data_IF_222160539474
#
_entry.id   IF_222160539474
#
_cell.length_a   1.000
_cell.length_b   1.000
_cell.length_c   1.000
_cell.angle_alpha   90.00
_cell.angle_beta   90.00
_cell.angle_gamma   90.00
#
_symmetry.space_group_name_H-M   'P 1'
#
loop_
_entity.id
_entity.type
_entity.pdbx_description
1 polymer ?
#
# COMPACT_ATOMS: atom_id res chain seq x y z
N UNK A 1 17.54 -28.49 11.58
CA UNK A 1 16.38 -28.77 10.92
C UNK A 1 16.37 -27.79 9.79
N UNK A 2 16.80 -27.72 8.61
CA UNK A 2 16.35 -27.39 7.53
C UNK A 2 15.18 -26.73 7.48
N UNK A 3 13.84 -26.17 7.54
CA UNK A 3 12.65 -25.84 7.33
C UNK A 3 12.53 -25.79 5.97
N UNK A 4 11.81 -26.47 5.30
CA UNK A 4 11.94 -26.03 3.95
C UNK A 4 10.66 -24.34 4.04
N UNK A 5 10.56 -23.73 3.03
CA UNK A 5 10.75 -22.82 2.70
C UNK A 5 8.96 -22.74 2.26
N UNK A 6 8.57 -22.07 3.33
CA UNK A 6 6.79 -21.96 2.73
C UNK A 6 6.67 -21.27 1.44
N UNK A 7 5.08 -21.70 0.67
CA UNK A 7 5.00 -21.10 -0.40
C UNK A 7 3.56 -20.84 0.03
N UNK A 8 3.12 -19.70 -1.24
CA UNK A 8 1.88 -19.49 -1.52
C UNK A 8 0.63 -20.38 -1.40
N UNK A 9 -0.18 -20.69 -0.83
CA UNK A 9 -0.85 -21.60 -0.90
C UNK A 9 -1.89 -21.60 -2.13
N UNK A 10 -2.17 -20.20 -2.71
CA UNK A 10 -2.96 -20.39 -4.24
C UNK A 10 -2.66 -18.81 -4.65
N UNK A 11 -2.34 -18.86 -6.00
CA UNK A 11 -2.14 -17.56 -6.69
C UNK A 11 -3.12 -16.63 -6.64
N UNK A 12 -4.63 -16.90 -6.18
CA UNK A 12 -5.29 -15.80 -5.47
C UNK A 12 -4.84 -15.13 -4.34
N UNK A 13 -4.29 -15.95 -3.44
CA UNK A 13 -3.76 -15.66 -2.06
C UNK A 13 -2.28 -14.80 -2.16
N UNK A 14 -1.27 -15.20 -3.37
CA UNK A 14 -0.44 -14.05 -3.57
C UNK A 14 -0.74 -13.00 -4.31
N UNK A 15 -1.61 -12.62 -4.90
CA UNK A 15 -2.25 -11.46 -5.62
C UNK A 15 -2.72 -10.52 -4.48
N UNK A 16 -3.95 -11.38 -3.84
CA UNK A 16 -4.50 -10.19 -2.37
C UNK A 16 -3.44 -10.19 -1.93
N UNK A 17 -2.58 -10.92 -1.38
CA UNK A 17 -1.20 -10.25 -0.55
C UNK A 17 -0.66 -9.30 -0.79
N UNK A 18 0.25 -9.57 -2.20
CA UNK A 18 0.81 -8.35 -2.60
C UNK A 18 0.23 -7.07 -3.34
N UNK A 19 -1.00 -7.08 -3.44
CA UNK A 19 -2.15 -5.84 -3.53
C UNK A 19 -2.70 -5.38 -2.13
N UNK A 20 -2.17 -6.03 -1.15
CA UNK A 20 -2.70 -5.79 0.08
C UNK A 20 -1.39 -4.62 0.70
N UNK A 21 -0.23 -5.51 0.22
CA UNK A 21 0.95 -4.56 0.22
C UNK A 21 0.69 -2.99 -0.47
N UNK A 22 0.72 -3.06 -2.06
CA UNK A 22 0.40 -2.07 -2.88
C UNK A 22 -0.64 -1.22 -2.42
N UNK A 23 -1.58 -1.28 -2.00
CA UNK A 23 -3.06 -1.07 -1.43
C UNK A 23 -2.95 -0.37 0.13
N UNK A 24 -2.79 0.79 0.15
CA UNK A 24 -2.96 1.35 1.62
C UNK A 24 -3.26 2.99 1.34
N UNK A 25 -2.45 3.76 2.65
CA UNK A 25 -2.86 4.88 2.78
C UNK A 25 -2.35 5.84 1.32
N UNK A 26 -1.55 5.34 0.23
CA UNK A 26 -1.49 5.86 -0.34
C UNK A 26 -2.58 6.20 -1.67
N UNK A 27 -2.90 4.99 -1.51
CA UNK A 27 -4.37 5.26 -2.10
C UNK A 27 -6.02 5.72 -1.98
N UNK A 28 -5.77 5.58 -0.81
CA UNK A 28 -6.94 6.70 0.03
C UNK A 28 -6.47 8.14 0.08
N UNK A 29 -5.11 8.55 0.71
CA UNK A 29 -5.07 9.67 1.27
C UNK A 29 -3.83 10.70 0.19
N UNK A 30 -2.98 9.95 -0.48
CA UNK A 30 -1.93 10.65 -1.01
C UNK A 30 -2.27 10.46 -2.46
N UNK A 31 -3.39 10.00 -3.07
CA UNK A 31 -3.35 10.19 -4.42
C UNK A 31 -4.06 10.82 -4.71
N UNK A 32 -5.42 11.04 -4.04
CA UNK A 32 -6.46 12.40 -4.55
C UNK A 32 -5.92 13.40 -4.00
N UNK A 33 -4.90 13.50 -3.08
CA UNK A 33 -4.45 14.72 -2.99
C UNK A 33 -3.07 14.97 -3.98
N UNK A 34 -2.65 14.37 -4.19
CA UNK A 34 -1.57 14.81 -5.46
C UNK A 34 -2.30 14.58 -6.24
N UNK A 35 -3.52 14.11 -7.42
CA UNK A 35 -4.43 14.42 -8.03
C UNK A 35 -5.17 15.73 -8.27
N UNK A 36 -5.36 16.01 -7.37
CA UNK A 36 -6.08 17.44 -6.85
C UNK A 36 -4.99 18.90 -6.83
N UNK A 37 -3.59 18.28 -6.61
CA UNK A 37 -2.27 19.48 -6.80
C UNK A 37 -2.20 19.53 -8.17
N UNK A 38 -2.61 18.78 -9.23
CA UNK A 38 -1.53 18.35 -10.42
C UNK A 38 -2.31 18.51 -11.40
N UNK A 39 -3.66 19.10 -11.22
CA UNK A 39 -4.76 18.79 -12.75
C UNK A 39 -5.70 17.72 -13.01
N UNK A 40 -5.79 17.49 -11.45
CA UNK A 40 -6.82 15.82 -11.29
C UNK A 40 -6.93 14.70 -12.78
N UNK A 41 -7.73 14.38 -13.67
CA UNK A 41 -7.31 13.75 -14.69
C UNK A 41 -6.06 13.74 -14.82
N UNK A 42 -5.68 14.75 -15.31
CA UNK A 42 -4.24 14.81 -16.12
C UNK A 42 -2.94 14.26 -15.46
N UNK A 43 -3.38 14.51 -14.08
CA UNK A 43 -1.76 13.52 -13.50
C UNK A 43 -2.36 12.20 -13.32
N UNK A 44 -3.51 11.97 -13.36
CA UNK A 44 -3.88 10.62 -13.33
C UNK A 44 -3.46 9.68 -14.50
N UNK A 45 -4.02 10.67 -15.60
CA UNK A 45 -3.52 9.62 -17.05
C UNK A 45 -1.81 9.88 -16.78
N UNK A 46 -0.93 10.52 -16.46
CA UNK A 46 0.63 10.21 -16.46
C UNK A 46 0.92 8.98 -15.30
N UNK A 47 0.18 9.61 -14.49
CA UNK A 47 0.21 8.21 -13.19
C UNK A 47 0.29 6.62 -13.52
N UNK A 48 -0.69 6.62 -14.37
CA UNK A 48 -1.25 5.26 -14.84
C UNK A 48 -0.21 4.92 -16.16
N UNK A 49 0.02 5.90 -17.26
CA UNK A 49 1.48 5.45 -18.01
C UNK A 49 2.81 5.42 -17.19
N UNK A 50 2.72 5.55 -16.20
CA UNK A 50 4.53 5.40 -15.15
C UNK A 50 4.21 3.95 -14.39
N UNK A 51 2.83 3.70 -14.08
CA UNK A 51 2.45 2.55 -13.74
C UNK A 51 2.83 1.32 -15.01
N UNK A 52 2.16 1.26 -15.58
CA UNK A 52 2.07 0.54 -16.89
C UNK A 52 3.28 0.76 -17.20
N UNK A 53 4.69 1.56 -17.71
CA UNK A 53 5.69 1.77 -18.38
C UNK A 53 6.52 0.99 -17.51
N UNK A 54 6.74 1.85 -16.59
CA UNK A 54 7.84 1.13 -15.22
C UNK A 54 7.87 0.89 -14.03
N UNK A 55 6.34 1.08 -13.50
CA UNK A 55 5.94 0.03 -12.40
C UNK A 55 6.02 -1.41 -12.67
N UNK A 56 4.79 -1.83 -13.50
CA UNK A 56 4.63 -3.43 -13.85
C UNK A 56 6.06 -3.60 -14.80
N UNK A 57 7.09 -3.27 -15.23
CA UNK A 57 8.48 -3.98 -15.51
C UNK A 57 9.39 -3.74 -14.55
N UNK A 58 9.32 -3.28 -13.10
CA UNK A 58 10.32 -3.12 -12.19
C UNK A 58 9.66 -4.57 -11.12
N UNK A 59 8.28 -4.36 -10.71
CA UNK A 59 7.09 -5.35 -9.91
C UNK A 59 7.87 -7.00 -10.90
N UNK A 60 7.49 -6.51 -12.17
CA UNK A 60 8.05 -8.35 -12.25
C UNK A 60 9.56 -8.30 -12.57
N UNK A 61 10.50 -7.74 -12.55
CA UNK A 61 11.75 -8.00 -12.00
C UNK A 61 12.05 -8.43 -10.72
N UNK A 62 11.49 -8.02 -9.90
CA UNK A 62 11.44 -7.96 -8.53
C UNK A 62 11.03 -9.60 -8.53
N UNK A 63 9.61 -9.85 -8.85
CA UNK A 63 8.92 -10.86 -8.44
C UNK A 63 9.97 -12.23 -9.41
N UNK A 64 10.60 -12.21 -10.39
CA UNK A 64 11.43 -12.89 -11.09
C UNK A 64 13.09 -13.10 -10.31
N UNK A 65 13.36 -11.95 -9.49
CA UNK A 65 14.47 -11.98 -8.73
C UNK A 65 14.23 -12.80 -7.64
N UNK A 66 12.90 -12.74 -7.27
CA UNK A 66 12.76 -13.23 -5.59
C UNK A 66 12.23 -14.75 -5.99
N UNK A 67 11.70 -15.22 -6.92
CA UNK A 67 11.26 -16.34 -7.81
C UNK A 67 12.23 -17.02 -7.41
N UNK A 68 13.38 -16.72 -8.36
CA UNK A 68 14.30 -17.31 -8.75
C UNK A 68 15.34 -17.85 -7.57
N UNK A 69 15.67 -16.69 -6.84
CA UNK A 69 16.47 -17.00 -5.45
C UNK A 69 16.08 -17.28 -4.23
N UNK A 70 14.57 -17.52 -4.17
CA UNK A 70 13.79 -18.40 -2.91
C UNK A 70 14.39 -17.54 -1.79
N UNK A 71 15.14 -16.28 -2.27
CA UNK A 71 15.79 -15.52 -0.71
C UNK A 71 15.46 -14.40 -0.21
N UNK A 72 15.56 -13.75 0.70
CA UNK A 72 15.17 -12.06 1.06
C UNK A 72 15.87 -11.48 0.16
N UNK A 73 16.01 -10.11 0.07
CA UNK A 73 16.18 -8.97 -1.13
C UNK A 73 17.99 -9.07 -0.76
N UNK A 74 18.55 -9.29 0.26
CA UNK A 74 20.08 -8.76 0.57
C UNK A 74 20.23 -10.22 -0.01
N UNK A 75 19.98 -11.47 0.14
CA UNK A 75 20.33 -12.97 -0.30
C UNK A 75 20.05 -12.83 -1.85
N UNK A 76 18.88 -12.43 -2.05
CA UNK A 76 18.83 -12.84 -3.68
C UNK A 76 19.51 -12.13 -4.22
N UNK A 77 19.99 -10.60 -4.55
CA UNK A 77 21.12 -9.95 -4.80
C UNK A 77 22.35 -10.73 -4.54
N UNK A 78 23.15 -11.07 -3.44
CA UNK A 78 24.13 -11.74 -3.10
C UNK A 78 24.61 -12.90 -3.97
N UNK A 79 23.27 -13.79 -4.14
CA UNK A 79 23.21 -14.99 -4.94
C UNK A 79 23.18 -14.86 -6.57
N UNK A 80 22.59 -14.09 -6.58
CA UNK A 80 22.59 -13.53 -8.38
C UNK A 80 24.45 -12.99 -9.02
N UNK A 81 24.65 -12.21 -7.68
CA UNK A 81 25.89 -11.50 -8.03
C UNK A 81 27.16 -11.49 -8.08
N UNK A 82 27.33 -13.13 -7.56
CA UNK A 82 28.42 -13.77 -7.05
C UNK A 82 29.05 -12.73 -5.98
N UNK A 83 28.21 -12.35 -5.04
CA UNK A 83 28.94 -11.50 -3.36
C UNK A 83 29.90 -10.05 -4.63
N UNK A 84 29.13 -9.28 -5.26
CA UNK A 84 29.55 -8.44 -5.59
C UNK A 84 28.83 -7.34 -4.66
N UNK A 85 28.84 -5.96 -5.61
CA UNK A 85 28.26 -4.55 -4.45
C UNK A 85 26.76 -4.52 -4.61
N UNK A 86 26.09 -5.80 -5.52
CA UNK A 86 24.84 -5.48 -5.40
C UNK A 86 24.16 -5.71 -4.24
N UNK A 87 24.74 -6.54 -3.64
CA UNK A 87 24.19 -6.90 -1.97
C UNK A 87 23.82 -5.73 -1.31
N UNK A 88 24.62 -4.21 -1.77
CA UNK A 88 23.94 -3.32 -0.88
C UNK A 88 22.69 -2.29 -0.96
N UNK A 89 22.50 -2.69 -2.10
CA UNK A 89 20.91 -2.98 -3.19
C UNK A 89 20.01 -3.19 -2.24
N UNK A 90 20.07 -4.51 -1.92
CA UNK A 90 19.55 -5.68 -0.87
C UNK A 90 19.18 -4.73 0.51
N UNK A 91 20.50 -4.05 0.81
CA UNK A 91 20.63 -3.64 2.25
C UNK A 91 19.67 -2.18 2.08
N UNK A 92 19.74 -1.42 1.50
CA UNK A 92 19.00 -0.40 0.73
C UNK A 92 17.60 -0.34 0.71
N UNK A 93 17.47 -1.42 0.42
CA UNK A 93 15.73 -1.93 0.59
C UNK A 93 15.60 -2.03 1.45
N UNK A 94 15.65 -3.09 2.46
CA UNK A 94 15.72 -3.30 3.91
C UNK A 94 15.73 -2.07 4.67
N UNK A 95 16.59 -1.34 4.87
CA UNK A 95 16.82 -0.12 5.29
C UNK A 95 15.45 0.96 4.86
N UNK A 96 15.10 0.82 3.73
CA UNK A 96 14.00 1.83 3.32
C UNK A 96 12.87 1.42 3.99
N UNK A 97 12.82 -0.23 4.06
CA UNK A 97 11.55 -1.02 4.59
C UNK A 97 11.28 -0.65 5.94
N UNK A 98 12.45 -0.84 6.74
CA UNK A 98 12.55 -0.06 8.24
C UNK A 98 12.36 1.22 8.32
N UNK A 99 12.63 2.35 7.91
CA UNK A 99 12.56 3.63 7.98
C UNK A 99 11.11 3.91 7.45
N UNK A 100 10.24 3.05 6.59
CA UNK A 100 8.81 3.57 6.02
C UNK A 100 7.66 2.85 7.15
N UNK A 101 7.91 1.75 8.02
CA UNK A 101 7.58 0.85 8.86
C UNK A 101 7.61 1.58 9.65
N UNK A 102 8.39 2.49 10.76
CA UNK A 102 8.62 3.25 11.76
C UNK A 102 7.50 4.65 12.18
N UNK A 103 7.33 4.87 10.42
CA UNK A 103 6.18 6.20 10.76
C UNK A 103 5.05 5.06 10.48
N UNK A 104 4.84 4.45 9.53
CA UNK A 104 3.47 3.94 8.58
C UNK A 104 2.94 2.84 10.22
N UNK A 105 3.66 2.39 11.16
CA UNK A 105 2.91 2.09 12.52
C UNK A 105 2.40 2.85 13.31
N UNK A 106 2.70 4.41 13.25
CA UNK A 106 2.52 4.92 14.20
C UNK A 106 0.50 5.67 13.51
N UNK A 107 0.41 5.84 11.65
CA UNK A 107 -0.26 6.01 11.17
C UNK A 107 -1.52 4.78 11.49
N UNK A 108 -0.56 3.47 11.38
CA UNK A 108 -1.43 2.32 11.83
C UNK A 108 -2.20 2.66 13.16
N UNK A 109 -1.68 2.77 14.02
CA UNK A 109 -1.88 3.23 15.42
C UNK A 109 -3.25 4.00 15.43
N UNK A 110 -2.98 5.19 14.90
CA UNK A 110 -4.22 5.59 14.51
C UNK A 110 -5.31 5.58 13.83
N UNK A 111 -5.24 4.80 13.06
CA UNK A 111 -6.40 3.63 12.27
C UNK A 111 -7.16 2.61 13.25
N UNK A 112 -6.35 2.48 14.27
CA UNK A 112 -7.13 0.76 15.54
C UNK A 112 -8.09 2.42 16.21
N UNK A 113 -7.18 3.59 16.61
CA UNK A 113 -8.08 4.15 17.63
C UNK A 113 -9.01 4.75 17.17
N UNK A 114 -9.27 5.20 15.75
CA UNK A 114 -10.44 5.85 15.09
C UNK A 114 -11.29 4.46 15.06
N UNK A 115 -10.86 3.40 14.59
CA UNK A 115 -12.06 2.27 14.42
C UNK A 115 -12.43 1.83 15.64
N UNK A 116 -11.74 1.32 16.91
CA UNK A 116 -12.43 1.41 18.35
C UNK A 116 -13.49 2.46 18.50
N UNK A 117 -13.09 4.14 17.92
CA UNK A 117 -13.91 4.80 18.52
C UNK A 117 -15.19 5.17 17.81
N UNK A 118 -15.24 4.23 16.39
CA UNK A 118 -16.37 4.21 15.15
C UNK A 118 -17.43 3.38 16.16
N UNK A 119 -16.58 2.35 16.58
CA UNK A 119 -17.27 0.95 17.06
C UNK A 119 -18.33 1.22 18.50
N UNK A 120 -17.43 2.34 19.12
CA UNK A 120 -17.96 3.18 20.54
C UNK A 120 -19.40 3.92 20.05
N UNK A 121 -19.48 4.30 19.21
CA UNK A 121 -20.45 5.39 19.13
C UNK A 121 -19.71 6.84 18.95
N UNK A 122 -18.28 7.22 19.41
CA UNK A 122 -17.45 8.46 19.65
C UNK A 122 -17.98 9.50 18.65
N UNK A 123 -18.56 9.95 17.84
CA UNK A 123 -18.60 10.57 16.43
C UNK A 123 -20.02 10.86 16.90
N UNK A 124 -21.02 10.60 17.46
CA UNK A 124 -22.09 11.62 17.59
C UNK A 124 -22.18 12.81 17.81
N UNK A 125 -20.72 13.45 18.48
CA UNK A 125 -21.74 15.19 18.20
C UNK A 125 -20.50 15.88 16.81
N UNK A 126 -20.33 15.19 15.95
CA UNK A 126 -19.58 15.48 14.67
C UNK A 126 -20.59 16.17 13.43
N UNK A 127 -20.51 17.54 13.60
CA UNK A 127 -21.27 18.53 13.01
C UNK A 127 -20.46 18.86 11.83
N UNK A 128 -21.21 19.06 10.37
CA UNK A 128 -20.45 19.58 9.41
C UNK A 128 -20.09 21.31 9.66
N UNK A 129 -18.62 21.54 9.06
CA UNK A 129 -18.23 22.84 9.40
C UNK A 129 -17.92 23.25 11.35
N UNK A 130 -17.40 21.58 12.22
CA UNK A 130 -17.25 22.30 13.31
C UNK A 130 -16.18 21.87 13.23
N UNK A 131 -15.05 22.47 14.48
CA UNK A 131 -13.70 21.88 14.59
C UNK A 131 -13.73 20.86 15.72
N UNK A 132 -14.74 19.86 15.87
CA UNK A 132 -14.36 19.24 17.15
C UNK A 132 -14.16 17.62 16.42
N UNK A 133 -14.01 17.57 14.88
CA UNK A 133 -12.83 16.47 14.92
C UNK A 133 -11.26 17.10 14.46
N UNK A 134 -11.15 17.89 14.08
CA UNK A 134 -10.03 18.50 14.35
C UNK A 134 -9.21 18.52 16.00
N UNK A 135 -10.10 19.23 16.55
CA UNK A 135 -9.64 18.89 18.22
C UNK A 135 -9.53 17.49 18.54
N UNK A 136 -10.77 16.66 18.35
CA UNK A 136 -10.15 15.46 19.03
C UNK A 136 -8.82 14.65 17.87
N UNK A 137 -8.46 14.76 17.21
CA UNK A 137 -7.04 14.85 16.41
C UNK A 137 -5.92 15.18 17.09
N UNK A 138 -5.66 16.96 17.11
CA UNK A 138 -4.83 16.96 17.74
C UNK A 138 -4.75 17.21 19.22
N UNK A 139 -6.13 16.48 20.16
CA UNK A 139 -5.65 16.14 21.01
C UNK A 139 -5.49 14.89 21.34
N UNK A 140 -5.34 14.06 20.38
CA UNK A 140 -5.01 12.60 20.68
C UNK A 140 -3.37 13.16 19.80
N UNK A 141 -2.72 13.35 18.88
CA UNK A 141 -1.92 13.19 18.52
C UNK A 141 -0.38 14.09 19.25
N UNK A 142 -1.20 15.54 20.16
CA UNK A 142 -0.60 15.64 20.84
C UNK A 142 0.08 15.05 22.05
N UNK A 143 -0.40 14.32 22.74
CA UNK A 143 -0.32 13.45 24.02
C UNK A 143 0.84 12.10 23.25
N UNK A 144 1.80 12.61 24.69
CA UNK A 144 3.05 11.85 24.22
C UNK A 144 2.51 10.40 24.71
N UNK A 145 2.02 9.68 25.09
CA UNK A 145 2.19 8.30 25.53
C UNK A 145 0.53 7.68 24.46
N UNK A 146 -0.49 8.30 24.49
CA UNK A 146 -1.58 7.86 24.26
C UNK A 146 -1.19 7.47 22.93
N UNK A 147 -0.63 7.96 21.31
CA UNK A 147 -0.59 7.29 20.33
C UNK A 147 0.20 6.53 20.38
N UNK A 148 1.34 6.90 20.92
CA UNK A 148 2.88 5.36 21.13
C UNK A 148 2.01 3.92 21.97
N UNK A 149 1.08 4.00 22.34
CA UNK A 149 0.14 2.66 22.83
C UNK A 149 -0.76 2.46 21.59
N UNK A 150 -1.15 2.64 20.86
CA UNK A 150 -1.85 2.41 19.85
C UNK A 150 -0.95 2.10 18.78
N UNK A 151 0.56 2.60 18.59
CA UNK A 151 1.40 1.90 17.85
C UNK A 151 1.83 0.31 18.12
N UNK A 152 1.92 0.78 19.76
CA UNK A 152 2.65 -0.87 20.11
C UNK A 152 1.50 -1.91 19.85
N UNK A 153 0.05 -1.34 20.12
CA UNK A 153 -1.10 -2.11 19.41
C UNK A 153 -1.28 -2.80 18.08
N UNK A 154 -1.32 -2.27 17.29
CA UNK A 154 -0.80 -2.18 15.79
C UNK A 154 0.34 -3.19 15.40
N UNK A 155 1.53 -2.74 16.21
CA UNK A 155 2.82 -3.88 15.92
C UNK A 155 2.57 -4.76 16.39
N UNK A 156 2.14 -5.14 17.79
CA UNK A 156 1.96 -6.29 17.95
C UNK A 156 0.81 -7.31 17.29
N UNK A 157 -0.27 -6.67 16.49
CA UNK A 157 -1.42 -7.60 15.69
C UNK A 157 -0.38 -7.89 14.72
N UNK A 158 0.33 -6.90 13.81
CA UNK A 158 1.47 -7.09 12.81
C UNK A 158 2.62 -8.43 13.05
N UNK A 159 3.00 -8.21 14.36
CA UNK A 159 3.87 -9.44 14.49
C UNK A 159 2.75 -10.68 14.86
N UNK A 160 2.43 -10.93 15.47
CA UNK A 160 0.68 -12.35 15.57
C UNK A 160 0.58 -12.71 13.99
N UNK A 161 0.68 -11.84 12.74
CA UNK A 161 0.26 -11.93 11.68
C UNK A 161 1.50 -12.58 11.04
N UNK A 162 2.57 -12.23 11.12
CA UNK A 162 4.00 -12.61 10.75
C UNK A 162 4.29 -13.56 11.32
N UNK A 163 4.20 -14.32 12.52
CA UNK A 163 4.91 -14.99 13.68
C UNK A 163 4.17 -16.14 13.60
N UNK A 164 3.11 -16.27 12.86
CA UNK A 164 1.93 -17.34 11.78
C UNK A 164 2.35 -17.89 10.26
N UNK A 165 3.45 -16.94 9.88
CA UNK A 165 3.89 -17.82 8.21
C UNK A 165 3.38 -16.93 7.42
N UNK A 166 3.91 -17.78 5.89
CA UNK A 166 2.96 -16.88 4.70
C UNK A 166 1.59 -17.22 4.33
N UNK A 167 1.64 -19.00 4.67
CA UNK A 167 0.31 -19.24 4.44
C UNK A 167 -0.82 -18.86 5.81
N UNK A 168 -0.71 -18.97 6.73
CA UNK A 168 -1.64 -19.46 7.70
C UNK A 168 -2.02 -17.91 8.56
N UNK A 169 -0.38 -17.09 7.98
CA UNK A 169 -0.67 -15.29 8.55
C UNK A 169 -1.41 -15.09 7.22
N UNK A 170 -0.29 -14.17 6.42
CA UNK A 170 -0.24 -13.16 5.41
C UNK A 170 -1.60 -13.95 4.73
N UNK A 171 -1.60 -14.83 3.64
CA UNK A 171 -2.20 -15.01 2.99
C UNK A 171 -3.78 -15.11 3.50
N UNK A 172 -3.81 -16.06 4.86
CA UNK A 172 -5.14 -15.89 5.21
C UNK A 172 -5.72 -14.63 5.55
N UNK A 173 -5.29 -14.02 5.99
CA UNK A 173 -5.56 -12.67 6.61
C UNK A 173 -6.08 -11.65 5.21
N UNK A 174 -4.86 -11.55 4.36
CA UNK A 174 -5.09 -11.16 2.93
C UNK A 174 -6.22 -11.29 2.24
N UNK A 175 -6.95 -13.04 2.38
CA UNK A 175 -8.03 -13.28 1.64
C UNK A 175 -9.65 -12.97 2.02
N UNK A 176 -8.81 -12.43 3.08
CA UNK A 176 -10.41 -11.47 4.27
C UNK A 176 -10.41 -10.32 3.94
N UNK A 177 -9.19 -10.03 4.66
CA UNK A 177 -9.31 -7.94 4.77
C UNK A 177 -9.56 -7.35 3.30
N UNK A 178 -8.92 -8.00 2.20
CA UNK A 178 -9.25 -7.50 0.80
C UNK A 178 -10.37 -7.12 0.24
N UNK A 179 -10.57 -8.15 0.25
CA UNK A 179 -12.59 -8.00 -0.44
C UNK A 179 -13.35 -7.02 0.78
N UNK A 180 -13.00 -7.47 2.16
CA UNK A 180 -13.73 -6.66 2.90
C UNK A 180 -13.19 -5.15 2.62
N UNK A 181 -12.29 -4.88 2.16
CA UNK A 181 -11.73 -3.37 2.11
C UNK A 181 -12.34 -2.48 0.70
N UNK A 182 -12.41 -3.57 -0.11
CA UNK A 182 -13.24 -3.37 -1.40
C UNK A 182 -14.77 -2.51 -0.77
N UNK A 183 -15.65 -3.57 -0.59
CA UNK A 183 -16.97 -3.21 0.17
C UNK A 183 -17.40 -2.41 0.98
N UNK A 184 -15.76 -2.10 1.24
CA UNK A 184 -16.60 -0.69 2.66
C UNK A 184 -16.08 0.57 1.42
N UNK A 185 -14.96 0.53 0.68
CA UNK A 185 -14.98 1.53 -0.09
C UNK A 185 -15.87 1.65 -0.79
N UNK A 186 -16.88 0.35 -1.98
CA UNK A 186 -17.76 0.69 -2.57
C UNK A 186 -18.90 1.19 -2.21
N UNK A 187 -19.25 1.12 -0.88
CA UNK A 187 -19.93 1.61 0.14
C UNK A 187 -19.86 3.04 0.46
N UNK A 188 -18.73 3.82 0.41
CA UNK A 188 -18.22 4.76 0.69
C UNK A 188 -18.66 5.39 -0.75
N UNK A 189 -18.11 5.15 -1.59
CA UNK A 189 -18.49 5.92 -2.81
C UNK A 189 -19.76 5.93 -3.00
N UNK A 190 -20.22 4.86 -3.03
CA UNK A 190 -22.15 5.18 -3.45
C UNK A 190 -22.39 6.76 -2.47
N UNK A 191 -22.14 6.41 -1.04
CA UNK A 191 -22.29 7.31 0.11
C UNK A 191 -22.00 8.64 -0.40
N UNK A 192 -20.51 8.72 -1.09
CA UNK A 192 -20.23 10.09 -1.83
C UNK A 192 -20.71 11.04 -2.65
N UNK A 193 -21.04 9.76 -3.44
CA UNK A 193 -21.51 10.71 -4.94
C UNK A 193 -23.12 10.93 -4.88
N UNK A 194 -23.93 10.36 -3.42
CA UNK A 194 -25.58 10.58 -3.35
C UNK A 194 -25.66 11.72 -2.40
N UNK A 195 -24.37 12.24 -1.40
CA UNK A 195 -24.12 13.44 -0.97
C UNK A 195 -24.36 14.70 -1.94
N UNK A 196 -25.11 15.96 -1.13
CA UNK A 196 -25.22 17.27 -2.35
C UNK A 196 -23.47 17.59 -2.09
N UNK A 197 -23.73 17.95 -3.94
CA UNK A 197 -22.40 18.85 -3.83
C UNK A 197 -20.86 17.61 -4.73
N UNK A 198 -21.55 16.63 -4.55
CA UNK A 198 -20.67 15.32 -5.11
C UNK A 198 -20.38 15.86 -6.49
N UNK A 199 -21.22 16.39 -7.50
CA UNK A 199 -20.98 16.50 -8.71
C UNK A 199 -19.61 17.31 -8.78
N UNK A 200 -19.60 18.24 -7.72
CA UNK A 200 -18.20 19.28 -7.79
C UNK A 200 -16.50 18.71 -7.28
N UNK A 201 -17.13 17.84 -6.82
CA UNK A 201 -15.95 16.54 -6.23
C UNK A 201 -15.79 16.04 -7.24
N UNK A 202 -16.49 15.23 -7.91
CA UNK A 202 -16.36 14.33 -9.36
C UNK A 202 -15.45 15.43 -10.51
N UNK A 203 -15.88 16.40 -10.47
CA UNK A 203 -15.27 17.29 -11.42
C UNK A 203 -13.79 17.58 -11.30
N UNK A 204 -13.71 18.09 -9.82
CA UNK A 204 -12.81 18.26 -9.14
C UNK A 204 -11.56 17.23 -9.67
N UNK A 205 -11.83 16.19 -9.65
CA UNK A 205 -10.76 14.80 -9.54
C UNK A 205 -10.60 14.68 -11.14
N UNK A 206 -11.62 14.34 -11.88
CA UNK A 206 -12.13 13.88 -13.43
C UNK A 206 -12.10 14.86 -14.24
N UNK A 207 -11.77 16.02 -13.82
CA UNK A 207 -11.86 16.99 -15.44
C UNK A 207 -9.90 17.56 -15.79
N UNK A 208 -9.66 16.85 -16.37
CA UNK A 208 -8.24 17.12 -17.25
C UNK A 208 -7.88 18.71 -17.35
N UNK A 209 -6.81 19.08 -16.15
CA UNK A 209 -6.65 20.49 -16.58
C UNK A 209 -5.32 20.31 -16.74
N UNK A 210 -4.59 20.32 -17.84
CA UNK A 210 -3.37 20.03 -18.49
C UNK A 210 -2.30 21.52 -18.26
N UNK A 211 -3.26 22.40 -18.12
CA UNK A 211 -2.16 24.07 -17.77
C UNK A 211 -1.67 23.46 -16.18
N UNK A 212 -1.95 22.86 -15.08
CA UNK A 212 -1.63 22.73 -13.86
C UNK A 212 -0.66 21.27 -13.68
N UNK A 213 -0.67 20.59 -14.92
CA UNK A 213 0.33 19.83 -14.77
C UNK A 213 1.82 19.54 -15.40
N UNK A 214 2.95 20.65 -14.43
CA UNK A 214 4.08 20.86 -14.52
C UNK A 214 4.53 19.81 -14.46
N UNK A 215 6.13 20.20 -14.48
CA UNK A 215 7.25 18.66 -14.54
C UNK A 215 7.29 18.28 -13.53
N UNK A 216 7.10 18.98 -12.16
CA UNK A 216 7.05 18.54 -11.17
C UNK A 216 6.02 17.71 -10.72
N UNK A 217 4.70 17.80 -11.25
CA UNK A 217 3.60 16.90 -11.53
C UNK A 217 3.91 15.67 -12.34
N UNK A 218 4.68 15.43 -12.96
CA UNK A 218 5.02 14.40 -14.26
C UNK A 218 6.18 13.56 -13.13
N UNK A 219 7.08 14.16 -12.42
CA UNK A 219 7.93 13.55 -11.28
C UNK A 219 7.08 12.90 -10.29
N UNK A 220 6.35 13.53 -9.56
CA UNK A 220 5.20 13.34 -8.43
C UNK A 220 4.56 12.08 -9.16
N UNK A 221 4.16 11.94 -10.40
CA UNK A 221 2.97 11.05 -10.70
C UNK A 221 3.88 9.88 -10.80
N UNK A 222 5.48 9.74 -11.50
CA UNK A 222 6.45 8.67 -11.67
C UNK A 222 6.97 8.06 -9.62
N UNK A 223 7.18 9.22 -8.96
CA UNK A 223 7.20 8.45 -7.62
C UNK A 223 6.11 8.23 -6.95
N UNK A 224 4.98 8.53 -7.43
CA UNK A 224 3.71 8.13 -6.30
C UNK A 224 3.83 6.38 -7.17
N UNK A 225 3.62 6.08 -8.59
CA UNK A 225 3.96 4.95 -9.33
C UNK A 225 4.73 3.92 -8.43
N UNK A 226 5.89 4.15 -7.94
CA UNK A 226 6.46 3.38 -7.33
C UNK A 226 6.29 3.15 -5.90
N UNK A 227 5.46 4.15 -5.24
CA UNK A 227 4.92 4.03 -3.71
C UNK A 227 3.57 3.09 -3.74
N UNK A 228 2.84 3.57 -4.55
CA UNK A 228 1.68 2.32 -4.26
C UNK A 228 1.85 0.99 -5.07
N UNK A 229 3.02 0.57 -5.84
CA UNK A 229 2.80 -0.96 -5.70
C UNK A 229 4.33 -1.29 -5.15
N UNK A 230 4.48 -0.35 -4.23
CA UNK A 230 5.80 -1.11 -2.84
C UNK A 230 7.12 -1.61 -3.86
N UNK A 231 7.28 -0.75 -4.70
CA UNK A 231 8.31 -1.06 -5.49
C UNK A 231 9.52 -0.52 -4.85
N UNK A 232 10.91 -1.10 -5.18
CA UNK A 232 12.41 -0.97 -4.65
C UNK A 232 12.60 -0.74 -2.77
N UNK A 233 11.73 -1.23 -2.34
CA UNK A 233 12.19 -1.89 -0.85
C UNK A 233 12.45 -3.10 -0.60
N UNK A 234 12.43 -4.16 -2.16
CA UNK A 234 12.46 -4.98 -1.56
C UNK A 234 11.48 -6.01 -0.90
N UNK A 235 10.15 -5.31 -0.97
CA UNK A 235 8.69 -6.80 -0.41
C UNK A 235 8.20 -7.35 -1.61
N UNK A 236 8.36 -6.72 -2.76
CA UNK A 236 7.99 -7.95 -4.22
C UNK A 236 8.99 -8.55 -3.93
N UNK A 237 10.22 -8.58 -3.94
CA UNK A 237 10.95 -9.71 -4.15
C UNK A 237 10.62 -10.63 -2.60
N UNK A 238 10.60 -10.19 -1.47
CA UNK A 238 10.51 -11.10 -0.18
C UNK A 238 9.18 -11.96 -0.86
N UNK A 239 8.28 -11.22 -1.54
CA UNK A 239 7.03 -11.69 -1.82
C UNK A 239 7.03 -12.52 -3.06
N UNK A 240 7.84 -12.23 -3.60
CA UNK A 240 8.32 -13.26 -5.00
C UNK A 240 8.44 -14.70 -4.98
N UNK A 241 9.78 -15.08 -3.69
CA UNK A 241 10.74 -15.32 -3.10
C UNK A 241 9.73 -16.60 -2.58
N UNK A 242 8.44 -16.19 -2.39
CA UNK A 242 7.64 -17.44 -1.92
C UNK A 242 6.74 -18.29 -3.38
N UNK A 243 6.89 -17.35 -4.23
CA UNK A 243 6.31 -18.03 -5.86
C UNK A 243 7.04 -19.19 -6.04
N UNK A 244 6.38 -20.40 -6.83
CA UNK A 244 6.27 -21.49 -7.47
C UNK A 244 7.33 -21.16 -8.59
N UNK A 245 8.02 -21.63 -9.26
CA UNK A 245 8.61 -21.97 -10.50
C UNK A 245 7.58 -21.62 -11.73
N UNK A 246 6.30 -22.21 -11.52
CA UNK A 246 5.50 -22.40 -12.64
C UNK A 246 4.17 -20.93 -12.68
N UNK A 247 4.60 -20.64 -11.12
CA UNK A 247 3.59 -18.94 -11.74
C UNK A 247 3.64 -18.04 -12.25
N UNK A 248 2.93 -17.60 -12.94
CA UNK A 248 2.37 -16.77 -14.38
C UNK A 248 2.75 -15.62 -13.46
N UNK A 249 4.06 -15.03 -13.75
CA UNK A 249 4.03 -13.55 -13.31
C UNK A 249 3.71 -12.63 -13.85
N UNK A 250 3.14 -12.19 -15.12
CA UNK A 250 2.84 -11.19 -15.84
C UNK A 250 1.50 -11.46 -15.55
N UNK A 251 0.74 -12.33 -15.79
CA UNK A 251 -0.79 -12.54 -14.78
C UNK A 251 -1.18 -11.50 -13.92
N UNK A 252 0.05 -11.54 -12.85
CA UNK A 252 -0.34 -11.69 -11.59
C UNK A 252 -0.09 -10.08 -11.61
N UNK A 253 1.42 -9.75 -11.82
CA UNK A 253 1.40 -8.52 -11.96
C UNK A 253 0.58 -7.13 -12.91
N UNK A 254 -0.40 -7.64 -13.64
CA UNK A 254 -0.97 -7.10 -14.07
C UNK A 254 -2.42 -7.02 -13.37
N UNK A 255 -2.87 -7.90 -12.74
CA UNK A 255 -3.80 -8.11 -11.80
C UNK A 255 -4.03 -7.53 -9.89
N UNK A 256 -2.53 -7.35 -9.87
CA UNK A 256 -2.47 -6.32 -8.61
C UNK A 256 -2.49 -4.89 -9.19
N UNK A 257 -1.74 -4.57 -10.05
CA UNK A 257 -1.69 -3.37 -10.73
C UNK A 257 -3.37 -3.11 -10.71
N UNK A 258 -4.15 -3.54 -11.70
CA UNK A 258 -5.41 -3.48 -11.82
C UNK A 258 -6.22 -3.33 -10.51
N UNK A 259 -5.79 -3.40 -9.38
CA UNK A 259 -6.42 -4.33 -8.23
C UNK A 259 -6.36 -2.68 -7.50
N UNK A 260 -4.90 -2.28 -7.18
CA UNK A 260 -4.39 -1.17 -7.00
C UNK A 260 -4.73 0.12 -7.27
N UNK A 261 -5.03 0.06 -8.59
CA UNK A 261 -5.65 1.09 -9.47
C UNK A 261 -7.14 1.70 -9.50
N UNK A 262 -7.32 0.31 -8.88
CA UNK A 262 -8.98 0.15 -9.12
C UNK A 262 -9.55 1.01 -7.35
N UNK A 263 -8.56 0.93 -6.99
CA UNK A 263 -8.97 1.27 -5.31
C UNK A 263 -8.43 2.82 -5.91
N UNK A 264 -7.57 3.53 -5.94
CA UNK A 264 -7.37 4.63 -6.12
C UNK A 264 -8.13 5.38 -6.99
#
# INVERSE_FOLDING_TARGET
MTRTREHWGSRVGFILAASGSAVGLGNIWKYPYMAGQHGGAAFTLIYLICIFVVGLPILLAEFAIGRKTQLNPVGAFKALSNNSAWKWVGFLGVTAAFIILSFYSVIGGWTIKYTFLALIGAFGDFNPGSDVAARMYSGFIDKPFEPALWHLLFMALCILIIARGVKSGIERWSKILMPLLLVILIVLVIRGITLEGSMEGIRFLFQPKWSDLDASGVVAALGHAFFTISLGMGAMITYGSYLRSDSDLLKSGLAIILLDTAIA
#
